data_IF_557492673624
#
_entry.id   IF_557492673624
#
_cell.length_a   1.000
_cell.length_b   1.000
_cell.length_c   1.000
_cell.angle_alpha   90.00
_cell.angle_beta   90.00
_cell.angle_gamma   90.00
#
_symmetry.space_group_name_H-M   'P 1'
#
loop_
_entity.id
_entity.type
_entity.pdbx_description
1 polymer ?
#
# COMPACT_ATOMS: atom_id res chain seq x y z
N UNK A 1 20.14 -23.62 10.05
CA UNK A 1 20.07 -22.94 8.75
C UNK A 1 18.62 -23.02 8.66
N UNK A 2 17.66 -21.37 9.27
CA UNK A 2 16.55 -21.55 9.05
C UNK A 2 16.20 -20.86 7.48
N UNK A 3 15.09 -21.92 7.13
CA UNK A 3 14.64 -21.11 5.64
C UNK A 3 14.61 -19.46 5.60
N UNK A 4 14.92 -18.88 4.54
CA UNK A 4 15.01 -17.36 5.00
C UNK A 4 13.66 -17.30 3.50
N UNK A 5 12.55 -17.53 4.36
CA UNK A 5 11.39 -16.94 3.50
C UNK A 5 11.46 -15.65 2.69
N UNK A 6 11.62 -15.70 1.79
CA UNK A 6 11.54 -14.25 1.27
C UNK A 6 10.24 -14.20 -0.03
N UNK A 7 8.98 -14.01 0.97
CA UNK A 7 7.38 -13.82 0.69
C UNK A 7 7.42 -12.23 0.20
N UNK A 8 8.47 -11.88 -0.66
CA UNK A 8 7.86 -10.60 -1.46
C UNK A 8 6.95 -10.61 -2.84
N UNK A 9 5.86 -11.37 -3.12
CA UNK A 9 4.93 -11.12 -4.00
C UNK A 9 4.54 -9.93 -3.94
N UNK A 10 5.06 -8.83 -4.44
CA UNK A 10 4.75 -7.57 -4.72
C UNK A 10 3.39 -7.79 -6.19
N UNK A 11 2.63 -7.52 -6.32
CA UNK A 11 2.07 -7.25 -7.43
C UNK A 11 1.38 -5.89 -7.51
N UNK A 12 2.39 -5.87 -9.17
CA UNK A 12 2.23 -4.43 -9.89
C UNK A 12 0.31 -3.66 -9.98
N UNK A 13 -0.19 -2.94 -9.59
CA UNK A 13 -1.72 -2.60 -9.76
C UNK A 13 -1.99 -1.21 -11.22
N UNK A 14 -0.78 -0.60 -10.93
CA UNK A 14 -1.06 0.71 -11.15
C UNK A 14 0.04 1.93 -11.22
N UNK A 15 -0.08 2.79 -12.06
CA UNK A 15 1.23 4.10 -12.22
C UNK A 15 0.06 5.54 -11.54
N UNK A 16 0.70 6.27 -10.59
CA UNK A 16 -0.29 7.38 -10.77
C UNK A 16 0.68 8.78 -10.57
N UNK A 17 0.43 10.02 -11.06
CA UNK A 17 1.59 10.83 -10.67
C UNK A 17 1.08 11.22 -9.63
N UNK A 18 2.02 11.70 -8.51
CA UNK A 18 2.00 12.72 -7.50
C UNK A 18 1.39 13.73 -7.81
N UNK A 19 -0.02 13.59 -7.16
CA UNK A 19 -0.51 15.81 -7.73
C UNK A 19 0.57 16.77 -7.04
N UNK A 20 0.13 17.86 -7.18
CA UNK A 20 1.36 18.88 -6.54
C UNK A 20 0.62 19.65 -5.17
N UNK A 21 -0.70 18.66 -4.79
CA UNK A 21 -1.12 18.95 -3.05
C UNK A 21 -0.68 17.69 -2.32
N UNK A 22 0.03 17.04 -3.48
CA UNK A 22 0.25 15.63 -2.32
C UNK A 22 -0.61 14.25 -2.18
N UNK A 23 -1.96 14.52 -3.51
CA UNK A 23 -2.26 13.52 -3.36
C UNK A 23 -2.06 12.05 -4.32
N UNK A 24 -2.57 10.85 -3.90
CA UNK A 24 -2.31 9.67 -4.83
C UNK A 24 -3.43 8.99 -5.23
N UNK A 25 -4.14 8.75 -6.48
CA UNK A 25 -5.03 7.84 -6.82
C UNK A 25 -4.94 6.71 -6.60
N UNK A 26 -5.69 5.89 -5.43
CA UNK A 26 -5.42 4.54 -5.28
C UNK A 26 -6.26 4.01 -6.45
N UNK A 27 -5.60 2.89 -7.28
CA UNK A 27 -6.23 1.75 -8.33
C UNK A 27 -7.53 1.00 -7.13
N UNK A 28 -8.46 0.78 -8.43
CA UNK A 28 -9.91 -0.14 -7.78
C UNK A 28 -9.68 -1.32 -6.91
N UNK A 29 -8.88 -1.91 -7.53
CA UNK A 29 -8.40 -3.23 -7.29
C UNK A 29 -8.32 -3.05 -5.54
N UNK A 30 -7.78 -2.64 -4.75
CA UNK A 30 -7.41 -2.97 -3.32
C UNK A 30 -8.70 -2.40 -2.71
N UNK A 31 -9.90 -2.21 -3.22
CA UNK A 31 -11.54 -2.55 -2.59
C UNK A 31 -11.49 -4.41 -2.08
N UNK A 32 -11.41 -4.71 -3.26
CA UNK A 32 -11.80 -6.19 -3.00
C UNK A 32 -10.79 -7.10 -2.45
N UNK A 33 -9.40 -6.58 -2.77
CA UNK A 33 -8.07 -7.52 -2.49
C UNK A 33 -7.72 -7.15 -0.81
N UNK A 34 -7.83 -5.35 -0.24
CA UNK A 34 -7.63 -5.24 1.37
C UNK A 34 -9.21 -5.59 2.03
N UNK A 35 -10.17 -5.51 0.96
CA UNK A 35 -11.62 -5.65 1.94
C UNK A 35 -11.58 -4.33 2.77
N UNK A 36 -11.30 -3.34 1.97
CA UNK A 36 -11.75 -2.06 2.45
C UNK A 36 -13.02 -0.69 2.08
N UNK A 37 -12.98 0.05 2.90
CA UNK A 37 -14.21 0.89 2.09
C UNK A 37 -13.72 2.25 2.00
N UNK A 38 -14.37 2.79 0.63
CA UNK A 38 -13.83 4.10 0.31
C UNK A 38 -14.42 5.07 1.60
N UNK A 39 -13.82 6.17 2.21
CA UNK A 39 -14.16 7.05 2.90
C UNK A 39 -14.43 6.83 4.26
N UNK A 40 -14.64 5.27 4.71
CA UNK A 40 -14.53 4.49 6.14
C UNK A 40 -13.27 4.10 6.18
N UNK A 41 -12.49 3.37 5.22
CA UNK A 41 -11.12 2.84 5.87
C UNK A 41 -9.70 3.63 6.23
N UNK A 42 -9.21 3.40 6.87
CA UNK A 42 -8.14 4.23 7.49
C UNK A 42 -6.60 3.72 7.19
N UNK A 43 -5.43 3.93 6.00
CA UNK A 43 -4.56 3.62 6.52
C UNK A 43 -3.79 4.22 7.23
N UNK A 44 -2.28 3.36 8.04
CA UNK A 44 -1.15 3.96 8.53
C UNK A 44 -0.46 3.82 7.31
N UNK A 45 0.42 4.95 7.60
CA UNK A 45 1.26 5.39 6.51
C UNK A 45 2.67 5.40 6.60
N UNK A 46 3.61 4.46 6.37
CA UNK A 46 4.82 3.86 7.24
C UNK A 46 6.36 4.14 5.78
N UNK A 47 7.21 4.89 6.30
CA UNK A 47 8.44 5.25 5.27
C UNK A 47 9.68 4.34 5.62
N UNK A 48 9.98 3.62 4.70
CA UNK A 48 11.24 2.28 4.28
C UNK A 48 12.18 3.34 3.61
N UNK A 49 12.88 4.15 4.65
CA UNK A 49 13.90 4.82 4.19
C UNK A 49 15.29 3.75 3.67
N UNK A 50 15.37 2.51 3.65
CA UNK A 50 16.40 1.64 3.28
C UNK A 50 16.28 1.37 1.80
N UNK A 51 14.73 0.90 1.39
CA UNK A 51 14.03 0.40 0.25
C UNK A 51 13.63 1.87 -0.51
N UNK A 52 13.11 2.88 0.01
CA UNK A 52 12.82 4.54 -0.16
C UNK A 52 11.59 4.04 -1.03
N UNK A 53 10.72 3.83 0.08
CA UNK A 53 9.19 3.05 -0.31
C UNK A 53 7.66 4.05 0.65
N UNK A 54 6.97 4.19 0.50
CA UNK A 54 6.22 4.77 0.92
C UNK A 54 5.19 3.19 1.31
N UNK A 55 4.70 2.74 2.13
CA UNK A 55 3.67 1.71 2.47
C UNK A 55 2.67 1.79 3.40
N UNK A 56 2.04 1.26 2.57
CA UNK A 56 0.19 1.65 2.78
C UNK A 56 -0.30 0.45 3.75
N UNK A 57 -0.89 0.23 5.26
CA UNK A 57 -1.19 -0.59 5.33
C UNK A 57 -2.47 -0.33 5.92
N UNK A 58 -4.11 -1.50 6.23
CA UNK A 58 -5.19 -0.87 6.55
C UNK A 58 -5.16 -0.75 7.78
N UNK A 59 -5.63 0.59 8.57
CA UNK A 59 -5.63 0.39 9.84
C UNK A 59 -6.65 -0.93 10.18
N UNK A 60 -6.62 -1.64 11.68
CA UNK A 60 -7.35 -2.61 12.46
C UNK A 60 -7.71 -1.50 13.31
N UNK A 61 -9.52 -1.69 13.38
CA UNK A 61 -10.00 -1.11 14.32
C UNK A 61 -11.03 -1.70 15.78
#
# INVERSE_FOLDING_TARGET
MKSKVNTTSRIYLDDYVLQKDMRIRMPKEIIKNLRIKPGESFFEIYLDLKRKEIILTVKEV
#
